data_IF_547882203422
#
_entry.id   IF_547882203422
#
_cell.length_a   1.000
_cell.length_b   1.000
_cell.length_c   1.000
_cell.angle_alpha   90.00
_cell.angle_beta   90.00
_cell.angle_gamma   90.00
#
_symmetry.space_group_name_H-M   'P 1'
#
loop_
_entity.id
_entity.type
_entity.pdbx_description
1 polymer ?
#
# COMPACT_ATOMS: atom_id res chain seq x y z
N UNK A 1 -16.20 14.17 -7.35
CA UNK A 1 -15.26 15.37 -7.19
C UNK A 1 -15.60 16.46 -7.95
N UNK A 2 -15.27 17.48 -7.44
CA UNK A 2 -16.00 19.10 -8.09
C UNK A 2 -14.60 19.34 -8.84
N UNK A 3 -14.70 19.68 -9.90
CA UNK A 3 -13.86 20.54 -11.01
C UNK A 3 -13.07 21.67 -10.56
N UNK A 4 -13.22 22.34 -9.39
CA UNK A 4 -12.47 23.62 -8.76
C UNK A 4 -11.45 22.39 -8.20
N UNK A 5 -11.78 21.42 -7.39
CA UNK A 5 -10.72 20.48 -6.49
C UNK A 5 -9.85 19.97 -7.37
N UNK A 6 -9.98 19.97 -8.70
CA UNK A 6 -9.08 19.09 -9.17
C UNK A 6 -8.17 19.88 -9.81
N UNK A 7 -8.59 21.33 -10.02
CA UNK A 7 -7.62 22.14 -10.62
C UNK A 7 -6.63 22.33 -9.89
N UNK A 8 -7.37 22.99 -8.28
CA UNK A 8 -6.49 23.36 -7.16
C UNK A 8 -5.51 22.46 -6.83
N UNK A 9 -5.59 21.07 -7.24
CA UNK A 9 -4.94 19.67 -6.87
C UNK A 9 -3.81 19.75 -7.80
N UNK A 10 -3.74 19.81 -8.90
CA UNK A 10 -2.99 19.87 -10.05
C UNK A 10 -2.03 20.94 -9.77
N UNK A 11 -2.41 22.45 -9.73
CA UNK A 11 -1.21 23.54 -9.19
C UNK A 11 -0.94 23.89 -8.03
N UNK A 12 -1.22 22.98 -6.80
CA UNK A 12 -1.46 23.57 -5.44
C UNK A 12 0.13 23.72 -4.83
N UNK A 13 0.92 23.23 -5.97
CA UNK A 13 2.56 23.33 -5.17
C UNK A 13 3.06 24.18 -6.03
N UNK A 14 2.42 24.76 -7.50
CA UNK A 14 3.63 25.67 -8.85
C UNK A 14 3.78 26.60 -8.02
N UNK A 15 4.99 27.04 -8.71
CA UNK A 15 5.97 28.38 -8.41
C UNK A 15 5.30 29.86 -8.50
N UNK A 16 4.53 29.93 -9.79
CA UNK A 16 3.47 30.77 -9.82
C UNK A 16 2.30 30.82 -9.03
N UNK A 17 1.71 32.22 -8.61
CA UNK A 17 0.75 32.16 -7.59
C UNK A 17 -0.37 31.94 -8.66
N UNK A 18 -1.26 31.16 -8.63
CA UNK A 18 -2.40 30.83 -9.29
C UNK A 18 -3.80 31.44 -8.48
N UNK A 19 -4.80 32.00 -8.69
CA UNK A 19 -6.08 32.73 -8.57
C UNK A 19 -6.86 31.72 -9.25
N UNK A 20 -8.24 31.15 -8.76
CA UNK A 20 -9.27 31.36 -9.12
C UNK A 20 -10.47 31.33 -8.36
N UNK A 21 -11.28 32.24 -9.28
CA UNK A 21 -12.14 32.73 -8.78
C UNK A 21 -11.89 33.98 -7.46
N UNK A 22 -11.44 34.84 -7.17
CA UNK A 22 -10.52 35.97 -6.64
C UNK A 22 -9.92 34.71 -5.38
N UNK A 23 -9.61 33.70 -5.37
CA UNK A 23 -9.08 32.90 -4.34
C UNK A 23 -7.42 31.91 -4.65
N UNK A 24 -6.73 32.51 -4.07
CA UNK A 24 -5.36 31.55 -4.48
C UNK A 24 -5.33 30.61 -4.04
N UNK A 25 -4.90 29.72 -5.09
CA UNK A 25 -5.19 28.24 -4.97
C UNK A 25 -4.25 27.74 -4.45
N UNK A 26 -2.48 28.49 -4.92
CA UNK A 26 -1.32 27.81 -4.61
C UNK A 26 -1.07 27.94 -3.52
N UNK A 27 0.54 26.94 -3.17
CA UNK A 27 1.43 27.03 -1.74
C UNK A 27 2.63 27.10 -2.00
N UNK A 28 3.46 27.41 -1.53
CA UNK A 28 4.82 27.33 -1.37
C UNK A 28 5.12 26.42 -0.86
N UNK A 29 5.92 25.41 -1.38
CA UNK A 29 6.42 23.74 -0.45
C UNK A 29 7.25 24.31 1.15
N UNK A 30 8.29 25.17 0.73
CA UNK A 30 8.88 26.04 1.86
C UNK A 30 8.54 26.52 2.82
N UNK A 31 6.83 27.19 2.84
CA UNK A 31 6.31 27.27 3.99
C UNK A 31 5.53 26.32 4.55
N UNK A 32 5.58 24.78 4.42
CA UNK A 32 4.80 23.62 4.54
C UNK A 32 5.62 23.01 5.69
N UNK A 33 4.98 22.30 6.41
CA UNK A 33 5.37 21.23 7.39
C UNK A 33 5.56 20.02 6.58
N UNK A 34 6.67 19.56 6.77
CA UNK A 34 6.76 18.48 6.17
C UNK A 34 7.81 17.57 7.51
N UNK A 35 7.30 16.09 6.78
CA UNK A 35 7.66 15.28 8.12
C UNK A 35 9.15 14.50 8.12
N UNK A 36 9.41 14.92 6.08
CA UNK A 36 10.75 15.44 6.07
C UNK A 36 11.17 15.26 4.55
N UNK A 37 12.32 16.47 4.50
CA UNK A 37 13.23 16.82 3.83
C UNK A 37 14.56 16.64 3.00
N UNK A 38 15.14 16.56 1.99
CA UNK A 38 16.20 16.40 0.88
C UNK A 38 16.42 17.30 0.08
N UNK A 39 17.54 16.88 -0.50
CA UNK A 39 17.79 17.69 -1.95
C UNK A 39 17.10 17.88 -2.65
N UNK A 40 16.59 16.55 -2.77
CA UNK A 40 15.58 15.77 -4.19
C UNK A 40 13.68 16.19 -3.83
N UNK A 41 13.40 16.34 -2.77
CA UNK A 41 12.17 16.68 -2.71
C UNK A 41 11.69 16.66 -1.10
N UNK A 42 10.76 17.30 -1.22
CA UNK A 42 9.66 17.48 0.27
C UNK A 42 8.82 16.27 0.81
N UNK A 43 8.51 15.39 1.92
CA UNK A 43 7.70 14.42 1.72
C UNK A 43 7.00 15.02 3.11
N UNK A 44 6.07 14.30 2.92
CA UNK A 44 4.99 14.28 4.35
C UNK A 44 3.70 12.64 3.86
N UNK A 45 3.97 11.91 4.88
CA UNK A 45 3.15 10.61 5.13
C UNK A 45 1.77 11.16 5.92
N UNK A 46 1.13 10.21 5.64
CA UNK A 46 -0.70 10.25 5.76
C UNK A 46 -0.95 8.55 6.24
N UNK A 47 -1.63 8.63 7.30
CA UNK A 47 -2.40 7.41 7.67
C UNK A 47 -3.17 6.47 6.45
N UNK A 48 -3.78 7.59 6.08
CA UNK A 48 -5.13 7.09 4.84
C UNK A 48 -4.66 7.84 3.43
N UNK A 49 -5.17 7.27 2.74
CA UNK A 49 -5.31 8.08 0.97
C UNK A 49 -4.42 7.38 0.40
N UNK A 50 -4.23 7.89 -0.93
CA UNK A 50 -2.91 7.88 -1.99
C UNK A 50 -1.87 8.70 -1.94
N UNK A 51 -1.06 8.00 -2.36
CA UNK A 51 0.26 9.31 -2.68
C UNK A 51 0.27 9.99 -3.61
N UNK A 52 -0.07 11.02 -3.24
CA UNK A 52 -0.03 12.21 -4.46
C UNK A 52 1.37 13.06 -4.77
N UNK A 53 1.85 12.85 -5.96
CA UNK A 53 3.31 12.79 -6.73
C UNK A 53 2.92 14.44 -7.33
N UNK A 54 4.36 15.37 -6.78
CA UNK A 54 4.27 16.08 -7.54
C UNK A 54 5.78 16.64 -8.28
N UNK A 55 5.94 16.73 -9.58
CA UNK A 55 6.75 17.02 -10.39
C UNK A 55 7.06 18.78 -10.00
N UNK A 56 7.80 19.54 -9.30
CA UNK A 56 8.52 20.72 -9.26
C UNK A 56 6.95 21.45 -8.71
N UNK A 57 6.26 21.20 -8.13
CA UNK A 57 4.70 21.76 -7.67
C UNK A 57 3.54 21.14 -8.76
N UNK A 58 3.67 20.38 -9.88
CA UNK A 58 2.90 20.20 -10.72
C UNK A 58 2.58 19.01 -10.36
N UNK A 59 0.81 18.43 -10.40
CA UNK A 59 0.75 17.06 -9.46
C UNK A 59 0.60 16.29 -10.98
N UNK A 60 1.41 15.40 -10.52
CA UNK A 60 1.56 13.99 -12.04
C UNK A 60 0.43 13.07 -11.95
N UNK A 61 0.61 12.24 -10.33
CA UNK A 61 -0.29 11.13 -10.08
C UNK A 61 -0.48 10.86 -8.87
N UNK A 62 -1.65 10.23 -8.46
CA UNK A 62 -1.61 9.33 -7.36
C UNK A 62 -0.85 7.80 -7.59
N UNK A 63 -0.40 7.50 -6.94
CA UNK A 63 -0.48 6.28 -6.28
C UNK A 63 -0.95 5.80 -5.20
N UNK A 64 -1.50 4.75 -5.22
CA UNK A 64 -2.32 4.13 -4.67
C UNK A 64 -1.53 3.74 -2.89
N UNK A 65 -2.34 3.71 -2.04
CA UNK A 65 -2.00 3.47 -0.94
C UNK A 65 -0.68 2.31 -0.40
N UNK A 66 -1.59 1.18 -1.09
CA UNK A 66 -1.12 -0.52 -1.01
C UNK A 66 0.17 -0.18 -1.65
N UNK A 67 0.72 0.65 -2.58
CA UNK A 67 2.02 0.61 -3.31
C UNK A 67 3.06 0.66 -1.95
N UNK A 68 3.13 1.75 -1.00
CA UNK A 68 3.80 2.45 -0.60
C UNK A 68 3.27 2.08 1.31
N UNK A 69 1.94 1.52 1.27
CA UNK A 69 1.37 1.16 2.86
C UNK A 69 0.74 2.09 3.43
N UNK A 70 1.39 3.21 3.33
CA UNK A 70 0.81 4.50 3.73
C UNK A 70 0.18 5.52 2.67
N UNK A 71 -0.51 6.30 3.09
CA UNK A 71 -1.16 7.71 2.27
C UNK A 71 0.33 8.53 2.40
N UNK A 72 -0.33 9.97 1.61
CA UNK A 72 1.06 11.14 1.60
C UNK A 72 1.06 12.18 0.42
N UNK A 73 2.69 12.53 0.65
CA UNK A 73 2.50 13.43 -0.61
C UNK A 73 3.77 13.96 -0.96
N UNK A 74 4.28 13.71 -1.74
CA UNK A 74 5.80 13.51 -2.43
C UNK A 74 5.50 15.23 -3.42
N UNK A 75 6.48 16.13 -3.22
CA UNK A 75 6.75 17.08 -3.87
C UNK A 75 8.67 17.13 -4.28
N UNK A 76 8.49 16.46 -5.95
CA UNK A 76 9.99 16.86 -6.20
C UNK A 76 10.30 18.54 -6.26
N UNK A 77 11.46 18.53 -5.99
CA UNK A 77 12.72 19.90 -5.98
C UNK A 77 13.42 19.94 -7.41
N UNK A 78 13.81 18.30 -7.98
CA UNK A 78 14.18 18.11 -9.06
C UNK A 78 13.50 17.49 -9.89
N UNK A 79 13.55 17.84 -11.32
CA UNK A 79 12.43 17.34 -12.44
C UNK A 79 12.70 15.61 -12.22
N UNK A 80 11.31 14.98 -12.20
CA UNK A 80 11.23 13.79 -12.62
C UNK A 80 11.39 13.22 -14.26
N UNK A 81 11.66 12.75 -14.26
CA UNK A 81 11.70 12.25 -15.93
C UNK A 81 10.13 11.22 -16.18
N UNK A 82 9.08 11.63 -16.94
CA UNK A 82 7.52 11.51 -17.13
C UNK A 82 8.03 10.93 -18.43
N UNK A 83 6.48 9.95 -19.00
CA UNK A 83 6.40 9.64 -20.08
C UNK A 83 5.87 11.29 -21.22
N UNK A 84 5.49 11.08 -22.68
CA UNK A 84 5.07 11.97 -23.61
C UNK A 84 3.86 12.50 -22.72
N UNK A 85 2.77 12.03 -22.47
CA UNK A 85 1.79 12.51 -22.19
C UNK A 85 1.66 13.33 -20.77
N UNK A 86 3.10 12.95 -20.02
CA UNK A 86 3.32 13.78 -18.77
C UNK A 86 2.26 13.24 -17.20
N UNK A 87 1.87 12.30 -17.69
CA UNK A 87 0.62 11.56 -16.54
C UNK A 87 1.68 10.87 -15.59
N UNK A 88 2.56 9.74 -16.75
CA UNK A 88 3.00 8.52 -15.86
C UNK A 88 4.49 8.84 -15.64
N UNK A 89 4.97 8.68 -14.48
CA UNK A 89 6.66 8.26 -14.03
C UNK A 89 7.22 7.45 -14.90
N UNK A 90 8.66 7.52 -15.56
CA UNK A 90 9.57 6.92 -16.26
C UNK A 90 10.07 5.73 -14.79
N UNK A 91 9.67 5.03 -14.01
CA UNK A 91 10.00 4.64 -12.70
C UNK A 91 11.50 4.06 -12.78
N UNK A 92 11.56 3.06 -14.08
CA UNK A 92 12.71 2.05 -14.13
C UNK A 92 13.91 3.13 -14.74
N UNK A 93 14.01 4.20 -15.29
CA UNK A 93 14.87 4.98 -15.99
C UNK A 93 15.57 6.28 -15.15
N UNK A 94 14.45 6.90 -14.34
CA UNK A 94 14.64 7.93 -13.67
C UNK A 94 15.38 7.80 -12.51
N UNK A 95 16.58 8.58 -12.19
CA UNK A 95 17.32 8.47 -11.51
C UNK A 95 16.59 9.84 -9.85
N UNK A 96 16.35 10.60 -10.67
CA UNK A 96 15.84 11.19 -9.40
C UNK A 96 14.67 10.83 -8.53
N UNK A 97 13.98 9.97 -9.71
CA UNK A 97 12.79 8.91 -8.90
C UNK A 97 13.19 7.86 -8.23
N UNK A 98 13.99 7.17 -8.53
CA UNK A 98 14.78 6.34 -8.05
C UNK A 98 14.95 6.59 -6.02
N UNK A 99 15.81 7.67 -6.03
CA UNK A 99 15.88 8.10 -4.90
C UNK A 99 15.34 8.74 -3.96
N UNK A 100 13.62 9.31 -4.32
CA UNK A 100 12.56 10.02 -4.05
C UNK A 100 12.13 8.55 -3.16
N UNK A 101 11.64 7.47 -4.22
CA UNK A 101 11.16 6.49 -4.20
C UNK A 101 12.11 5.59 -2.81
N UNK A 102 13.57 5.52 -2.50
CA UNK A 102 14.35 5.07 -1.57
C UNK A 102 13.75 5.69 -0.53
N UNK A 103 13.79 6.95 -0.73
CA UNK A 103 13.43 8.17 0.79
C UNK A 103 12.40 7.58 1.29
N UNK A 104 11.31 7.79 0.63
CA UNK A 104 9.84 7.80 0.39
C UNK A 104 9.97 6.46 1.37
N UNK A 105 10.03 5.14 0.66
CA UNK A 105 10.19 4.34 1.19
C UNK A 105 10.56 4.18 2.62
N UNK A 106 11.42 4.41 2.65
CA UNK A 106 12.41 3.91 4.10
C UNK A 106 11.18 4.58 5.08
N UNK A 107 10.88 6.28 4.59
CA UNK A 107 10.03 6.83 5.67
C UNK A 107 8.65 5.90 5.98
N UNK A 108 8.19 5.63 5.21
CA UNK A 108 6.89 4.61 4.90
C UNK A 108 6.89 3.65 5.55
N UNK A 109 8.07 3.00 6.03
CA UNK A 109 9.02 1.66 7.10
C UNK A 109 8.40 2.36 8.10
N UNK A 110 9.30 3.43 8.39
CA UNK A 110 9.62 3.95 10.19
C UNK A 110 8.30 4.04 10.87
N UNK A 111 7.21 5.20 9.42
CA UNK A 111 6.27 5.37 9.82
C UNK A 111 5.03 4.52 10.41
N UNK A 112 4.73 3.49 9.36
CA UNK A 112 4.47 2.04 9.81
C UNK A 112 4.89 1.21 10.76
N UNK A 113 5.96 0.83 11.24
CA UNK A 113 6.60 0.43 12.66
C UNK A 113 6.11 1.42 14.15
N UNK A 114 6.52 2.39 13.25
CA UNK A 114 5.54 3.84 14.80
C UNK A 114 4.40 3.74 15.28
N UNK A 115 3.39 3.80 14.01
CA UNK A 115 1.70 2.99 13.93
C UNK A 115 1.52 2.30 14.96
N UNK A 116 2.24 1.12 15.38
CA UNK A 116 2.36 0.28 16.39
C UNK A 116 1.85 -1.18 16.07
N UNK A 117 2.81 -1.99 17.02
CA UNK A 117 2.37 -3.69 16.81
C UNK A 117 1.09 -3.65 16.97
N UNK A 118 -0.02 -2.69 16.94
CA UNK A 118 -1.23 -3.24 17.55
C UNK A 118 -2.45 -3.04 16.07
N UNK A 119 -2.08 -2.19 15.09
CA UNK A 119 -3.14 -2.02 14.21
C UNK A 119 -2.49 -1.90 12.73
N UNK A 120 -1.45 -3.29 12.20
CA UNK A 120 -2.00 -3.73 11.22
C UNK A 120 -2.46 -3.32 10.00
N UNK A 121 -2.49 -2.27 8.95
CA UNK A 121 -3.06 -2.22 8.35
C UNK A 121 -3.66 -2.59 6.90
N UNK A 122 -5.19 -2.73 6.22
CA UNK A 122 -4.65 -3.54 4.88
C UNK A 122 -4.24 -3.46 4.15
N UNK A 123 -3.90 -2.00 3.89
CA UNK A 123 -3.00 -1.57 2.84
C UNK A 123 -1.16 -1.97 3.21
N UNK A 124 -1.03 -2.45 4.49
CA UNK A 124 0.43 -3.04 5.09
C UNK A 124 0.61 -4.41 3.98
N UNK A 125 -0.76 -4.58 5.01
CA UNK A 125 -0.85 -6.63 4.33
C UNK A 125 -0.59 -6.76 3.06
N UNK A 126 -1.63 -5.78 2.08
CA UNK A 126 -1.72 -5.97 0.92
C UNK A 126 0.06 -5.89 0.24
N UNK A 127 0.83 -4.66 0.44
CA UNK A 127 1.92 -4.27 0.07
C UNK A 127 3.42 -5.47 0.76
N UNK A 128 2.88 -6.25 1.37
CA UNK A 128 3.78 -7.18 1.88
C UNK A 128 3.66 -8.66 1.40
N UNK A 129 2.17 -9.10 1.10
CA UNK A 129 1.76 -10.09 0.30
C UNK A 129 2.33 -10.00 -1.29
N UNK A 130 2.14 -8.33 -1.85
CA UNK A 130 2.89 -8.35 -2.82
C UNK A 130 4.30 -8.73 -3.29
N UNK A 131 4.86 -8.20 -2.38
CA UNK A 131 6.38 -8.24 -2.06
C UNK A 131 7.03 -9.80 -1.72
N UNK A 132 5.93 -10.75 -1.25
CA UNK A 132 6.14 -12.15 -0.83
C UNK A 132 6.23 -12.84 -2.51
N UNK A 133 4.54 -12.79 -2.81
CA UNK A 133 4.34 -13.07 -4.16
C UNK A 133 5.67 -12.43 -5.23
N UNK A 134 6.46 -11.37 -5.56
CA UNK A 134 7.43 -10.79 -6.20
C UNK A 134 9.03 -11.64 -5.80
N UNK A 135 8.88 -12.50 -4.34
CA UNK A 135 10.18 -12.90 -4.06
C UNK A 135 11.31 -11.41 -3.61
N UNK A 136 10.66 -10.25 -3.26
CA UNK A 136 11.62 -9.17 -3.23
C UNK A 136 11.86 -8.43 -1.56
N UNK A 137 13.15 -8.66 -1.35
CA UNK A 137 13.52 -8.14 0.29
C UNK A 137 13.73 -9.26 1.14
N UNK A 138 13.71 -8.93 2.60
CA UNK A 138 13.96 -9.95 3.46
C UNK A 138 12.34 -10.95 3.50
N UNK A 139 12.54 -11.96 2.40
CA UNK A 139 11.66 -12.92 2.96
C UNK A 139 11.21 -13.69 3.91
N UNK A 140 12.42 -13.71 4.62
CA UNK A 140 12.34 -14.70 6.27
C UNK A 140 11.89 -13.90 6.87
N UNK A 141 12.15 -12.25 6.98
CA UNK A 141 11.15 -11.36 8.03
C UNK A 141 9.56 -11.62 7.61
N UNK A 142 9.60 -11.12 6.22
CA UNK A 142 7.96 -11.19 5.59
C UNK A 142 7.37 -12.04 6.18
N UNK A 143 7.62 -13.69 6.01
CA UNK A 143 7.02 -14.73 6.12
C UNK A 143 6.98 -14.96 7.37
N UNK A 144 7.63 -14.66 8.57
CA UNK A 144 7.45 -14.73 10.13
C UNK A 144 6.84 -13.40 10.87
N UNK A 145 6.99 -12.29 10.25
CA UNK A 145 6.95 -10.83 10.74
C UNK A 145 5.39 -10.27 10.64
N UNK A 146 5.22 -10.53 9.50
CA UNK A 146 3.91 -9.87 8.92
C UNK A 146 2.29 -10.80 8.57
N UNK A 147 1.45 -10.58 8.79
CA UNK A 147 -0.09 -10.77 8.88
C UNK A 147 -0.46 -10.92 7.40
N UNK A 148 -0.03 -11.44 6.68
CA UNK A 148 -0.27 -11.83 5.35
C UNK A 148 -1.67 -12.59 4.92
N UNK A 149 -2.54 -13.49 5.77
CA UNK A 149 -2.61 -14.41 5.31
C UNK A 149 -4.23 -14.06 6.33
N UNK A 150 -5.34 -14.20 6.16
CA UNK A 150 -6.71 -14.28 6.84
C UNK A 150 -7.84 -15.49 6.88
N UNK A 151 -7.66 -15.45 8.11
CA UNK A 151 -8.47 -17.40 8.46
C UNK A 151 -9.72 -16.93 8.79
N UNK A 152 -10.60 -18.22 8.56
CA UNK A 152 -12.02 -18.21 9.51
C UNK A 152 -11.70 -18.96 10.44
N UNK A 153 -12.34 -19.55 11.62
CA UNK A 153 -13.29 -18.37 11.97
C UNK A 153 -12.72 -17.27 12.53
N UNK A 154 -13.80 -16.10 12.06
CA UNK A 154 -13.70 -14.68 12.18
C UNK A 154 -12.82 -14.57 11.10
N UNK A 155 -12.31 -13.00 11.48
CA UNK A 155 -11.51 -12.28 10.27
C UNK A 155 -9.83 -12.42 11.36
N UNK A 156 -9.21 -13.88 11.31
CA UNK A 156 -7.69 -13.96 11.84
C UNK A 156 -6.94 -13.46 11.19
N UNK A 157 -5.90 -12.19 11.49
CA UNK A 157 -4.95 -12.06 10.73
C UNK A 157 -3.61 -12.92 11.05
N UNK A 158 -2.84 -13.61 10.07
CA UNK A 158 -2.25 -14.18 10.71
C UNK A 158 -0.61 -14.23 9.86
N UNK A 159 0.46 -14.77 9.89
CA UNK A 159 1.69 -15.11 9.24
C UNK A 159 1.81 -15.89 8.88
N UNK A 160 2.35 -16.10 7.44
CA UNK A 160 2.55 -16.87 6.04
C UNK A 160 3.02 -18.34 6.57
N UNK A 161 4.09 -18.21 7.81
CA UNK A 161 4.48 -19.43 8.96
C UNK A 161 3.57 -20.06 10.16
N UNK A 162 3.02 -19.00 10.28
CA UNK A 162 1.40 -19.74 11.18
C UNK A 162 0.41 -20.90 10.32
N UNK A 163 0.42 -19.76 9.26
CA UNK A 163 -0.54 -20.47 8.13
C UNK A 163 -0.19 -21.82 8.02
N UNK A 164 0.85 -21.97 7.24
CA UNK A 164 1.99 -23.15 7.26
C UNK A 164 1.88 -24.26 7.92
N UNK A 165 2.39 -23.46 9.29
CA UNK A 165 1.85 -24.70 10.22
C UNK A 165 0.77 -25.36 11.01
N UNK A 166 -0.27 -24.30 11.00
CA UNK A 166 -1.88 -24.77 10.84
C UNK A 166 -1.49 -25.85 9.68
N UNK A 167 -1.57 -25.51 8.64
CA UNK A 167 -1.84 -26.24 7.85
C UNK A 167 -1.08 -27.83 7.87
N UNK A 168 0.13 -28.13 8.25
CA UNK A 168 0.90 -29.00 8.78
C UNK A 168 0.36 -29.88 9.74
N UNK A 169 0.10 -29.22 11.01
CA UNK A 169 -0.26 -29.54 12.40
C UNK A 169 -1.47 -29.78 12.74
N UNK A 170 -2.91 -29.76 11.73
CA UNK A 170 -4.06 -29.43 11.90
C UNK A 170 -4.45 -30.71 12.73
N UNK A 171 -5.34 -30.68 13.55
CA UNK A 171 -5.65 -32.06 14.50
C UNK A 171 -6.22 -32.83 13.74
N UNK A 172 -7.22 -32.40 12.57
CA UNK A 172 -8.32 -33.83 12.26
C UNK A 172 -7.48 -34.31 10.90
N UNK A 173 -6.51 -33.38 10.84
CA UNK A 173 -5.54 -34.25 9.51
C UNK A 173 -5.28 -35.60 9.43
N UNK A 174 -6.13 -36.31 8.19
CA UNK A 174 -5.84 -37.60 7.88
C UNK A 174 -4.56 -37.23 6.47
N UNK A 175 -4.98 -36.16 6.38
CA UNK A 175 -3.52 -35.95 5.01
C UNK A 175 -3.06 -34.19 5.56
N UNK A 176 -1.95 -34.28 5.66
CA UNK A 176 -1.14 -33.18 6.18
C UNK A 176 -0.85 -31.99 4.27
N UNK A 177 -0.87 -30.66 5.22
CA UNK A 177 -0.55 -30.04 4.17
C UNK A 177 -2.20 -29.59 3.50
N UNK A 178 -2.81 -29.61 3.76
CA UNK A 178 -4.36 -29.14 3.08
C UNK A 178 -4.94 -27.77 4.24
N UNK A 179 -5.62 -26.89 2.96
CA UNK A 179 -6.76 -25.99 3.34
C UNK A 179 -7.35 -25.72 2.38
N UNK A 180 -8.72 -25.25 2.56
CA UNK A 180 -10.12 -24.71 2.00
C UNK A 180 -9.90 -23.40 1.39
N UNK A 181 -10.12 -22.65 0.39
CA UNK A 181 -10.85 -21.36 0.44
C UNK A 181 -11.90 -21.14 -0.06
N UNK A 182 -12.17 -20.06 0.56
CA UNK A 182 -13.40 -19.67 0.36
C UNK A 182 -13.51 -18.31 -0.88
N UNK A 183 -14.03 -18.70 -1.97
CA UNK A 183 -14.13 -17.92 -3.32
C UNK A 183 -14.84 -16.59 -3.06
N UNK A 184 -15.86 -16.22 -2.55
CA UNK A 184 -16.63 -15.60 -2.54
C UNK A 184 -17.13 -15.06 -1.10
N UNK A 185 -17.64 -13.70 -1.02
CA UNK A 185 -17.83 -13.07 0.43
C UNK A 185 -19.10 -13.81 0.82
N UNK A 186 -19.86 -14.55 -0.14
CA UNK A 186 -21.37 -15.50 0.25
C UNK A 186 -20.82 -16.54 0.28
N UNK A 187 -20.08 -16.81 0.50
CA UNK A 187 -19.63 -18.48 0.87
C UNK A 187 -19.18 -18.32 2.72
N UNK A 188 -18.51 -16.61 2.86
CA UNK A 188 -18.23 -17.11 4.14
C UNK A 188 -19.14 -17.92 5.54
N UNK A 189 -20.31 -17.93 4.96
CA UNK A 189 -20.83 -18.24 6.71
C UNK A 189 -20.90 -20.08 6.05
N UNK A 190 -20.49 -20.15 5.18
CA UNK A 190 -20.18 -21.96 5.14
C UNK A 190 -18.87 -21.89 5.49
N UNK A 191 -18.04 -21.45 5.08
CA UNK A 191 -16.34 -21.51 5.58
C UNK A 191 -16.36 -21.74 6.94
N UNK A 192 -17.23 -20.59 7.16
CA UNK A 192 -17.34 -20.50 8.93
C UNK A 192 -18.14 -21.85 9.73
N UNK A 193 -18.69 -22.59 9.49
CA UNK A 193 -18.97 -23.84 9.30
C UNK A 193 -17.79 -25.04 10.06
N UNK A 194 -17.44 -25.19 8.46
CA UNK A 194 -16.18 -25.81 7.90
C UNK A 194 -15.07 -25.84 9.35
N UNK A 195 -14.67 -24.05 9.32
CA UNK A 195 -13.67 -23.46 10.82
C UNK A 195 -14.04 -23.77 11.56
N UNK A 196 -15.04 -23.51 11.82
CA UNK A 196 -15.80 -23.90 13.50
C UNK A 196 -15.60 -25.51 13.87
N UNK A 197 -16.17 -26.35 13.23
CA UNK A 197 -16.57 -27.86 12.81
C UNK A 197 -14.71 -28.24 12.95
N UNK A 198 -13.75 -27.33 13.17
CA UNK A 198 -12.44 -28.31 13.29
C UNK A 198 -11.46 -29.20 11.87
N UNK A 199 -12.65 -29.17 10.59
CA UNK A 199 -12.75 -29.68 9.72
C UNK A 199 -11.05 -29.01 8.74
N UNK A 200 -11.24 -28.28 8.30
CA UNK A 200 -10.03 -28.17 7.39
C UNK A 200 -9.79 -26.33 8.02
N UNK A 201 -8.30 -25.89 7.73
CA UNK A 201 -8.25 -24.75 7.54
C UNK A 201 -8.52 -24.04 6.46
N UNK A 202 -9.34 -22.91 6.94
CA UNK A 202 -10.37 -21.78 5.66
C UNK A 202 -9.59 -20.80 5.39
N UNK A 203 -9.57 -19.81 4.53
CA UNK A 203 -9.07 -18.57 4.26
C UNK A 203 -9.97 -18.01 3.98
N UNK A 204 -10.03 -17.06 4.25
CA UNK A 204 -10.94 -15.71 3.82
C UNK A 204 -10.59 -15.33 2.61
N UNK A 205 -11.28 -14.84 1.79
CA UNK A 205 -11.82 -14.18 0.78
C UNK A 205 -11.01 -12.89 0.65
N UNK A 206 -11.27 -12.37 1.44
CA UNK A 206 -10.45 -10.55 1.53
C UNK A 206 -8.71 -11.14 1.10
N UNK A 207 -8.13 -12.36 1.59
CA UNK A 207 -6.43 -12.13 1.37
C UNK A 207 -6.31 -12.71 -0.13
N UNK A 208 -7.67 -12.78 -0.93
CA UNK A 208 -7.14 -12.86 -2.19
C UNK A 208 -8.03 -12.09 -2.68
N UNK A 209 -8.29 -10.88 -2.29
CA UNK A 209 -8.12 -9.62 -2.69
C UNK A 209 -6.91 -8.92 -3.23
N UNK A 210 -5.93 -9.18 -2.32
CA UNK A 210 -4.82 -8.94 -2.87
C UNK A 210 -3.97 -9.34 -3.57
N UNK A 211 -4.80 -10.66 -4.70
CA UNK A 211 -4.45 -11.05 -5.67
C UNK A 211 -5.07 -10.87 -6.83
N UNK A 212 -6.09 -10.18 -6.75
CA UNK A 212 -7.23 -10.07 -8.27
C UNK A 212 -6.70 -9.22 -9.03
N UNK A 213 -5.68 -8.52 -9.06
CA UNK A 213 -4.88 -7.34 -9.97
C UNK A 213 -3.76 -8.36 -10.67
N UNK A 214 -3.68 -10.10 -10.48
CA UNK A 214 -2.43 -10.35 -10.93
C UNK A 214 -3.07 -11.60 -12.37
N UNK A 215 -3.87 -10.98 -13.15
CA UNK A 215 -4.51 -11.51 -14.37
C UNK A 215 -4.56 -13.02 -14.28
N UNK A 216 -4.67 -13.81 -13.48
CA UNK A 216 -4.96 -15.22 -13.38
C UNK A 216 -6.56 -15.99 -13.23
N UNK A 217 -7.15 -15.51 -14.71
CA UNK A 217 -8.23 -16.63 -14.93
C UNK A 217 -7.25 -17.99 -15.69
#
# INVERSE_FOLDING_TARGET
MSCIQEIRDLVRYTPITVHLNGTIITRQPQLEKWDAEDDVAWYRLREDGAVSIYNQGVLVRHDPRHQWGVGGLIISKQPIALNVSRTEILRKTCTVWKSIAAQFGTLAAAFSDNQGNHRKTEARREKTARTLLAGEGDVQKLVNGEEVITLLPGKQHVTLEHFLCKCRYHPSAVEKNFFTIVRSAQDVPRGELIARGGIAPVVHPVTLCFSNHLGLE
#
